data_IF_048904585161
#
_entry.id   IF_048904585161
#
_cell.length_a   1.000
_cell.length_b   1.000
_cell.length_c   1.000
_cell.angle_alpha   90.00
_cell.angle_beta   90.00
_cell.angle_gamma   90.00
#
_symmetry.space_group_name_H-M   'P 1'
#
loop_
_entity.id
_entity.type
_entity.pdbx_description
1 polymer ?
#
# COMPACT_ATOMS: atom_id res chain seq x y z
N UNK A 1 8.67 2.31 6.23
CA UNK A 1 9.33 2.55 5.48
C UNK A 1 10.74 3.16 5.20
N UNK A 2 10.75 4.38 4.72
CA UNK A 2 11.90 5.26 4.07
C UNK A 2 12.16 5.57 6.05
N UNK A 3 11.54 6.16 6.79
CA UNK A 3 12.53 5.74 8.50
C UNK A 3 12.96 4.70 8.52
N UNK A 4 12.27 3.65 8.10
CA UNK A 4 12.77 2.02 9.16
C UNK A 4 13.88 1.68 8.22
N UNK A 5 14.28 2.05 7.24
CA UNK A 5 15.07 1.84 6.45
C UNK A 5 16.37 2.60 6.02
N UNK A 6 16.28 3.99 7.07
CA UNK A 6 16.54 5.23 6.74
C UNK A 6 17.17 5.93 4.97
N UNK A 7 16.06 4.78 4.42
CA UNK A 7 16.05 5.47 2.74
C UNK A 7 15.06 6.82 2.64
N UNK A 8 15.44 7.04 1.16
CA UNK A 8 14.54 8.30 0.81
C UNK A 8 13.47 8.31 0.28
N UNK A 9 12.22 8.26 -0.13
CA UNK A 9 11.43 7.79 -0.65
C UNK A 9 11.41 7.46 -1.66
N UNK A 10 12.02 8.32 -2.93
CA UNK A 10 12.20 8.36 -4.55
C UNK A 10 12.87 6.88 -4.42
N UNK A 11 14.15 6.57 -3.67
CA UNK A 11 15.17 5.39 -3.92
C UNK A 11 13.77 4.12 -4.12
N UNK A 12 13.66 4.16 -2.43
CA UNK A 12 12.58 3.20 -2.69
C UNK A 12 11.51 2.88 -3.48
N UNK A 13 10.69 3.92 -4.09
CA UNK A 13 9.98 3.73 -5.28
C UNK A 13 10.65 3.61 -6.79
N UNK A 14 12.00 3.36 -6.79
CA UNK A 14 13.00 2.96 -7.88
C UNK A 14 13.26 1.65 -7.82
N UNK A 15 13.44 1.42 -6.66
CA UNK A 15 13.95 -0.45 -6.35
C UNK A 15 12.57 -0.94 -6.20
N UNK A 16 11.15 0.04 -5.63
CA UNK A 16 10.21 -0.81 -6.21
C UNK A 16 9.37 -1.24 -7.44
N UNK A 17 9.52 -0.19 -8.50
CA UNK A 17 9.47 -0.45 -9.63
C UNK A 17 10.17 -0.57 -10.89
N UNK A 18 11.48 -1.47 -10.59
CA UNK A 18 12.37 -2.03 -11.14
C UNK A 18 13.30 -0.97 -11.79
N UNK A 19 13.15 -0.19 -11.28
CA UNK A 19 13.94 1.13 -11.90
C UNK A 19 15.41 0.65 -11.40
N UNK A 20 15.63 0.46 -10.28
CA UNK A 20 17.08 0.63 -9.54
C UNK A 20 17.25 -1.08 -8.55
N UNK A 21 18.18 -1.51 -9.01
CA UNK A 21 19.02 -2.57 -7.55
C UNK A 21 19.17 -1.62 -6.37
N UNK A 22 19.03 -2.47 -5.07
CA UNK A 22 19.95 -2.26 -3.78
C UNK A 22 20.40 -3.69 -3.56
N UNK A 23 21.24 -3.23 -2.41
CA UNK A 23 22.75 -4.09 -2.21
C UNK A 23 22.15 -4.81 -0.88
N UNK A 24 21.43 -5.62 -0.39
CA UNK A 24 20.82 -6.58 0.35
C UNK A 24 22.11 -7.19 1.23
N UNK A 25 22.95 -7.60 0.63
CA UNK A 25 23.75 -7.89 1.04
C UNK A 25 25.53 -7.53 0.07
N UNK A 26 26.42 -6.56 1.22
CA UNK A 26 27.74 -6.60 0.62
C UNK A 26 28.84 -7.46 0.25
N UNK A 27 28.41 -8.84 1.25
CA UNK A 27 29.66 -9.39 1.27
C UNK A 27 31.00 -8.90 1.58
N UNK A 28 32.00 -9.53 0.99
CA UNK A 28 33.73 -9.11 1.28
C UNK A 28 33.70 -7.77 0.45
N UNK A 29 32.72 -7.30 -0.70
CA UNK A 29 32.68 -6.02 -1.86
C UNK A 29 32.73 -4.97 -1.00
N UNK A 30 33.50 -3.73 -1.11
CA UNK A 30 33.64 -2.25 -0.74
C UNK A 30 32.38 -1.61 -0.73
N UNK A 31 31.03 -3.03 -1.00
CA UNK A 31 29.74 -1.96 -1.18
C UNK A 31 29.02 -2.05 0.00
N UNK A 32 28.25 -0.46 -0.19
CA UNK A 32 27.49 -0.37 1.05
C UNK A 32 26.21 -1.28 1.02
N UNK A 33 25.23 -1.89 2.06
CA UNK A 33 23.95 -1.91 2.58
C UNK A 33 23.26 -1.00 2.46
N UNK A 34 21.68 -1.36 1.66
CA UNK A 34 21.17 -0.47 1.16
C UNK A 34 21.39 1.02 0.26
N UNK A 35 22.48 0.27 -0.48
CA UNK A 35 23.12 1.15 -1.09
C UNK A 35 21.95 0.65 -2.64
N UNK A 36 22.09 1.96 -3.41
CA UNK A 36 21.27 1.83 -4.65
C UNK A 36 21.84 1.91 -5.80
N UNK A 37 21.93 0.94 -6.98
CA UNK A 37 22.76 1.24 -8.35
C UNK A 37 21.74 0.85 -9.53
N UNK A 38 21.88 1.89 -10.40
CA UNK A 38 21.43 1.29 -11.73
C UNK A 38 21.85 0.24 -12.44
N UNK A 39 21.20 -0.31 -13.52
CA UNK A 39 21.09 -1.75 -14.41
C UNK A 39 22.16 -1.45 -14.47
N UNK A 40 23.17 -0.28 -15.17
CA UNK A 40 24.51 -0.51 -15.60
C UNK A 40 25.64 -1.06 -14.82
N UNK A 41 25.49 -0.45 -13.48
CA UNK A 41 26.28 -0.43 -12.42
C UNK A 41 26.24 -1.50 -11.63
N UNK A 42 25.19 -1.83 -11.54
CA UNK A 42 24.98 -3.64 -11.59
C UNK A 42 25.61 -4.43 -12.17
N UNK A 43 25.58 -4.26 -13.39
CA UNK A 43 26.27 -5.19 -14.39
C UNK A 43 27.86 -4.84 -14.44
N UNK A 44 28.31 -3.57 -14.18
CA UNK A 44 30.29 -3.60 -14.43
C UNK A 44 30.19 -3.89 -12.33
N UNK A 45 29.71 -3.93 -11.83
CA UNK A 45 29.92 -4.57 -10.52
C UNK A 45 29.50 -6.44 -10.22
N UNK A 46 29.01 -6.84 -11.25
CA UNK A 46 28.99 -8.01 -11.03
C UNK A 46 29.75 -8.50 -11.73
N UNK A 47 30.73 -7.75 -13.04
CA UNK A 47 31.70 -8.01 -13.56
C UNK A 47 33.23 -8.00 -12.84
N UNK A 48 33.10 -7.00 -11.96
CA UNK A 48 34.23 -7.36 -10.82
C UNK A 48 34.20 -8.10 -9.81
N UNK A 49 32.90 -8.31 -9.48
CA UNK A 49 33.43 -8.84 -7.95
C UNK A 49 32.04 -10.64 -8.16
N UNK A 50 31.37 -10.68 -9.01
CA UNK A 50 31.30 -11.74 -9.15
C UNK A 50 29.82 -11.76 -8.80
N UNK A 51 29.51 -13.15 -8.11
CA UNK A 51 28.62 -13.40 -7.07
C UNK A 51 29.38 -13.05 -5.75
N UNK A 52 29.97 -12.23 -4.94
CA UNK A 52 30.58 -11.87 -3.65
C UNK A 52 29.43 -10.89 -3.02
N UNK A 53 28.56 -10.24 -3.76
CA UNK A 53 27.34 -9.54 -3.43
C UNK A 53 26.03 -9.55 -4.05
N UNK A 54 25.40 -9.81 -3.02
CA UNK A 54 23.77 -9.61 -3.52
C UNK A 54 22.84 -8.57 -3.67
N UNK A 55 22.62 -8.10 -4.96
CA UNK A 55 21.80 -7.05 -4.93
C UNK A 55 20.63 -7.32 -5.72
N UNK A 56 19.47 -6.60 -4.92
CA UNK A 56 17.96 -7.07 -5.62
C UNK A 56 17.07 -5.91 -5.96
N UNK A 57 15.98 -6.11 -6.82
CA UNK A 57 14.88 -5.47 -7.03
C UNK A 57 13.73 -5.62 -6.65
N UNK A 58 12.38 -4.72 -6.55
CA UNK A 58 11.29 -4.67 -6.75
C UNK A 58 10.59 -5.34 -4.66
N UNK A 59 9.78 -5.51 -4.72
CA UNK A 59 9.19 -5.85 -3.26
C UNK A 59 10.19 -6.42 -2.51
N UNK A 60 10.60 -7.71 -3.30
CA UNK A 60 11.37 -8.75 -2.32
C UNK A 60 12.56 -8.73 -1.75
N UNK A 61 13.14 -7.23 -2.70
CA UNK A 61 14.89 -6.79 -2.10
C UNK A 61 14.07 -6.00 -1.03
N UNK A 62 13.14 -5.25 -1.12
CA UNK A 62 12.83 -3.93 0.32
C UNK A 62 12.37 -4.72 1.66
N UNK A 63 11.93 -5.62 1.16
CA UNK A 63 11.07 -7.38 2.43
C UNK A 63 12.92 -7.48 3.03
N UNK A 64 13.24 -8.60 2.47
CA UNK A 64 14.66 -8.82 2.90
C UNK A 64 15.40 -7.74 3.62
N UNK A 65 15.44 -6.93 3.29
CA UNK A 65 16.44 -5.60 3.57
C UNK A 65 15.35 -5.35 5.27
N UNK A 66 14.24 -5.03 5.25
CA UNK A 66 13.51 -5.28 6.42
C UNK A 66 13.45 -6.11 7.50
N UNK A 67 13.72 -7.46 6.94
CA UNK A 67 13.73 -9.21 7.65
C UNK A 67 15.08 -8.65 7.96
N UNK A 68 16.29 -8.20 7.58
CA UNK A 68 17.77 -8.40 7.69
C UNK A 68 17.59 -6.98 8.93
N UNK A 69 16.85 -5.97 9.25
CA UNK A 69 17.39 -5.59 10.02
C UNK A 69 16.87 -5.93 11.88
N UNK A 70 18.20 -5.99 12.62
CA UNK A 70 18.14 -5.96 14.17
C UNK A 70 17.38 -4.74 14.90
N UNK A 71 16.54 -4.88 15.11
CA UNK A 71 15.74 -3.24 15.84
C UNK A 71 16.74 -2.94 17.29
N UNK A 72 17.07 -4.43 18.04
CA UNK A 72 17.67 -4.31 18.90
C UNK A 72 19.04 -3.27 19.11
N UNK A 73 20.00 -3.59 18.26
CA UNK A 73 20.87 -3.62 17.65
C UNK A 73 20.37 -1.87 16.90
N UNK A 74 19.60 -1.77 15.84
CA UNK A 74 19.87 -0.11 15.77
C UNK A 74 19.51 1.12 16.56
N UNK A 75 18.33 0.11 17.64
CA UNK A 75 17.84 1.16 18.64
C UNK A 75 19.13 1.78 19.52
N UNK A 76 19.79 0.48 20.16
CA UNK A 76 21.21 1.20 20.46
C UNK A 76 22.02 1.95 19.93
N UNK A 77 22.40 1.76 18.62
CA UNK A 77 23.31 2.68 17.70
C UNK A 77 22.29 4.10 17.58
N UNK A 78 20.98 4.00 17.59
CA UNK A 78 20.47 5.23 17.87
C UNK A 78 20.54 6.18 18.87
N UNK A 79 20.35 5.53 19.80
CA UNK A 79 20.66 5.94 21.09
C UNK A 79 21.83 6.71 21.45
N UNK A 80 22.80 5.60 21.12
CA UNK A 80 24.34 6.34 21.38
C UNK A 80 24.69 7.41 20.07
N UNK A 81 24.03 7.65 19.19
CA UNK A 81 24.40 8.30 17.95
C UNK A 81 23.32 9.50 18.30
N UNK A 82 23.99 10.51 19.36
CA UNK A 82 23.24 11.86 19.79
C UNK A 82 24.52 13.07 18.73
N UNK A 83 25.26 12.70 18.23
CA UNK A 83 26.37 14.08 17.48
C UNK A 83 25.85 14.34 16.15
N UNK A 84 26.03 15.41 15.98
CA UNK A 84 26.07 15.85 14.65
C UNK A 84 24.66 17.35 14.52
N UNK A 85 24.25 17.58 13.25
CA UNK A 85 23.44 18.62 13.49
C UNK A 85 22.43 18.72 13.53
N UNK A 86 21.45 19.82 13.87
CA UNK A 86 20.01 19.39 14.33
C UNK A 86 19.21 19.08 13.68
N UNK A 87 19.19 18.99 12.07
CA UNK A 87 18.80 18.30 11.72
C UNK A 87 18.41 16.60 11.45
N UNK A 88 20.14 16.29 11.83
CA UNK A 88 20.52 15.13 11.79
C UNK A 88 19.59 14.20 12.98
N UNK A 89 19.68 14.95 14.33
CA UNK A 89 19.53 14.41 15.49
C UNK A 89 18.06 14.35 15.31
N UNK A 90 16.95 15.60 14.90
CA UNK A 90 15.78 15.33 14.81
C UNK A 90 15.15 14.31 13.83
N UNK A 91 16.43 14.00 12.84
CA UNK A 91 15.84 12.70 12.11
C UNK A 91 15.91 11.68 12.63
N UNK A 92 17.18 11.64 13.39
CA UNK A 92 17.36 10.49 14.24
C UNK A 92 16.36 9.50 15.41
N UNK A 93 16.03 11.16 15.75
CA UNK A 93 14.50 10.60 17.15
C UNK A 93 13.69 10.48 16.32
N UNK A 94 13.20 10.66 15.02
CA UNK A 94 11.86 10.21 14.35
C UNK A 94 12.00 8.87 14.28
N UNK A 95 13.59 8.11 13.44
CA UNK A 95 13.76 7.25 13.51
C UNK A 95 13.73 6.08 14.62
N UNK A 96 13.97 6.36 15.97
CA UNK A 96 14.08 6.01 16.93
C UNK A 96 13.31 5.92 17.80
N UNK A 97 12.23 6.83 17.47
CA UNK A 97 10.57 6.62 18.27
C UNK A 97 9.77 5.65 17.59
N UNK A 98 10.11 5.35 16.14
CA UNK A 98 9.26 4.39 14.91
C UNK A 98 9.92 3.24 15.58
N UNK A 99 11.06 2.81 15.58
CA UNK A 99 11.77 1.69 15.87
C UNK A 99 11.25 0.50 17.73
N UNK A 100 11.27 1.85 18.28
CA UNK A 100 10.78 1.67 19.61
C UNK A 100 9.60 1.15 19.69
N UNK A 101 8.75 1.78 19.03
CA UNK A 101 7.11 1.44 18.90
C UNK A 101 6.95 -0.31 18.18
N UNK A 102 8.16 -0.27 17.01
CA UNK A 102 7.73 -1.96 16.52
C UNK A 102 8.47 -2.66 17.59
N UNK A 103 9.25 -2.49 18.15
CA UNK A 103 9.71 -3.09 19.36
C UNK A 103 8.68 -3.62 20.56
N UNK A 104 8.52 -2.74 20.96
CA UNK A 104 7.24 -2.74 21.88
C UNK A 104 5.87 -3.40 21.64
N UNK A 105 5.23 -3.03 20.14
CA UNK A 105 4.28 -3.59 20.09
C UNK A 105 4.61 -5.34 19.40
N UNK A 106 5.50 -5.98 19.37
CA UNK A 106 5.75 -6.65 18.43
C UNK A 106 5.67 -7.16 17.14
N UNK A 107 5.14 -6.08 16.55
CA UNK A 107 5.13 -6.06 14.92
C UNK A 107 6.29 -6.65 14.16
N UNK A 108 6.56 -7.04 12.89
CA UNK A 108 7.62 -7.07 12.63
C UNK A 108 7.80 -6.24 11.52
N UNK A 109 8.86 -5.37 11.22
CA UNK A 109 8.61 -4.55 10.11
C UNK A 109 8.73 -5.00 8.92
N UNK A 110 8.59 -6.09 8.74
CA UNK A 110 8.85 -6.99 7.45
C UNK A 110 7.09 -7.20 6.91
N UNK A 111 6.61 -7.12 7.96
CA UNK A 111 4.69 -7.56 7.97
C UNK A 111 4.10 -6.06 6.64
N UNK A 112 5.15 -5.18 6.72
CA UNK A 112 4.35 -4.16 5.89
C UNK A 112 4.53 -4.50 4.34
N UNK A 113 5.00 -5.70 3.94
CA UNK A 113 4.98 -6.43 2.74
C UNK A 113 4.27 -7.40 2.75
N UNK A 114 3.24 -7.29 1.93
CA UNK A 114 2.11 -7.84 1.34
C UNK A 114 2.67 -9.32 1.04
N UNK A 115 2.76 -10.33 1.48
CA UNK A 115 2.49 -11.82 0.67
C UNK A 115 1.42 -12.26 0.15
N UNK A 116 0.37 -12.22 1.49
CA UNK A 116 -1.04 -12.69 0.66
C UNK A 116 -1.89 -11.74 1.30
N UNK A 117 -3.20 -11.31 0.49
CA UNK A 117 -4.03 -10.25 0.93
C UNK A 117 -5.24 -10.98 0.73
N UNK A 118 -6.31 -10.20 1.99
CA UNK A 118 -7.37 -11.21 2.33
C UNK A 118 -8.38 -10.47 1.25
N UNK A 119 -9.34 -11.24 0.76
CA UNK A 119 -10.65 -10.92 0.06
C UNK A 119 -11.89 -10.94 0.96
N UNK A 120 -12.36 -9.72 0.66
CA UNK A 120 -14.08 -9.36 1.31
C UNK A 120 -14.78 -10.34 0.94
N UNK A 121 -16.00 -10.76 2.20
CA UNK A 121 -16.73 -11.39 1.80
C UNK A 121 -17.74 -10.87 0.95
N UNK A 122 -18.28 -11.83 0.01
CA UNK A 122 -19.29 -11.20 -1.36
C UNK A 122 -20.69 -10.44 -0.59
N UNK A 123 -20.91 -10.60 0.47
CA UNK A 123 -21.83 -9.90 0.57
C UNK A 123 -21.74 -8.48 0.87
N UNK A 124 -20.45 -8.35 1.35
CA UNK A 124 -19.96 -6.87 1.26
C UNK A 124 -19.71 -6.21 0.26
N UNK A 125 -19.67 -6.99 -1.19
CA UNK A 125 -18.96 -7.03 -2.69
C UNK A 125 -20.32 -7.52 -3.50
N UNK A 126 -21.88 -6.96 -3.36
CA UNK A 126 -22.98 -7.74 -4.24
C UNK A 126 -22.50 -7.41 -5.23
N UNK A 127 -23.73 -8.37 -5.83
CA UNK A 127 -23.64 -8.66 -7.67
C UNK A 127 -24.88 -8.77 -7.59
N UNK A 128 -25.80 -7.88 -7.95
CA UNK A 128 -27.21 -7.41 -7.50
C UNK A 128 -28.16 -7.55 -8.88
N UNK A 129 -28.83 -8.62 -9.70
CA UNK A 129 -29.32 -8.54 -10.53
C UNK A 129 -30.40 -7.27 -11.19
N UNK A 130 -30.35 -6.47 -11.94
CA UNK A 130 -31.70 -5.61 -12.49
C UNK A 130 -32.35 -5.92 -13.97
N UNK A 131 -33.65 -5.84 -13.81
CA UNK A 131 -34.47 -5.94 -14.89
C UNK A 131 -33.70 -5.72 -16.38
N UNK A 132 -34.34 -6.55 -16.76
CA UNK A 132 -33.85 -6.86 -18.68
C UNK A 132 -32.30 -7.59 -18.37
N UNK A 133 -31.90 -8.56 -17.30
CA UNK A 133 -30.86 -9.53 -17.54
C UNK A 133 -29.47 -8.84 -17.35
N UNK A 134 -29.38 -7.20 -16.88
CA UNK A 134 -28.23 -6.55 -16.33
C UNK A 134 -27.71 -7.08 -14.50
N UNK A 135 -26.61 -6.93 -14.49
CA UNK A 135 -26.13 -6.94 -12.98
C UNK A 135 -25.48 -5.44 -12.88
N UNK A 136 -25.76 -4.92 -11.81
CA UNK A 136 -24.79 -4.28 -10.65
C UNK A 136 -23.81 -4.51 -10.00
N UNK A 137 -22.47 -3.99 -10.20
CA UNK A 137 -21.58 -4.72 -9.33
C UNK A 137 -20.89 -3.82 -8.78
N UNK A 138 -20.70 -4.01 -7.58
CA UNK A 138 -19.28 -3.07 -6.72
C UNK A 138 -18.20 -2.86 -7.45
N UNK A 139 -17.81 -1.67 -7.43
CA UNK A 139 -16.28 -1.10 -8.08
C UNK A 139 -15.18 -2.32 -7.52
N UNK A 140 -15.32 -2.51 -6.41
CA UNK A 140 -14.33 -3.77 -5.55
C UNK A 140 -13.86 -4.91 -6.66
N UNK A 141 -15.63 -5.18 -6.83
CA UNK A 141 -14.93 -6.78 -7.89
C UNK A 141 -14.02 -6.17 -8.59
N UNK A 142 -14.10 -5.57 -9.57
CA UNK A 142 -13.39 -5.07 -11.06
C UNK A 142 -11.82 -5.03 -10.37
N UNK A 143 -11.93 -4.25 -9.46
CA UNK A 143 -10.32 -3.95 -8.88
C UNK A 143 -9.52 -5.38 -8.29
N UNK A 144 -10.69 -6.47 -7.68
CA UNK A 144 -10.20 -7.59 -6.97
C UNK A 144 -9.57 -8.18 -8.49
N UNK A 145 -11.06 -8.45 -9.61
CA UNK A 145 -10.11 -9.30 -10.71
C UNK A 145 -8.85 -8.75 -11.04
N UNK A 146 -8.85 -8.01 -11.13
CA UNK A 146 -7.44 -7.40 -11.83
C UNK A 146 -6.34 -7.72 -11.01
N UNK A 147 -6.86 -7.84 -9.90
CA UNK A 147 -5.46 -7.83 -8.83
C UNK A 147 -5.04 -10.14 -9.39
N UNK A 148 -6.31 -10.73 -8.86
CA UNK A 148 -6.49 -12.08 -9.80
C UNK A 148 -5.89 -12.06 -10.78
N UNK A 149 -6.60 -11.43 -12.03
CA UNK A 149 -6.10 -12.15 -13.46
C UNK A 149 -4.69 -11.71 -13.32
N UNK A 150 -4.14 -10.72 -12.83
CA UNK A 150 -2.69 -10.24 -12.89
C UNK A 150 -1.41 -11.20 -12.24
N UNK A 151 -2.00 -11.70 -10.64
CA UNK A 151 -1.52 -12.58 -10.26
C UNK A 151 -1.23 -13.87 -11.15
N UNK A 152 -2.15 -14.60 -11.77
CA UNK A 152 -2.47 -15.67 -12.59
C UNK A 152 -1.70 -15.87 -13.44
N UNK A 153 -1.41 -14.34 -14.48
CA UNK A 153 -0.59 -14.25 -15.25
C UNK A 153 0.64 -14.41 -15.17
N UNK A 154 0.99 -13.40 -14.02
CA UNK A 154 2.30 -13.43 -13.28
C UNK A 154 2.83 -14.89 -13.15
N UNK A 155 2.05 -15.77 -12.50
CA UNK A 155 2.17 -17.42 -12.25
C UNK A 155 2.38 -18.46 -13.55
N UNK A 156 2.21 -17.65 -14.66
CA UNK A 156 2.05 -18.52 -15.69
C UNK A 156 3.72 -18.16 -16.48
N UNK A 157 3.54 -16.50 -16.47
CA UNK A 157 4.83 -16.60 -16.95
C UNK A 157 6.22 -16.91 -15.93
N UNK A 158 6.04 -17.25 -14.81
CA UNK A 158 7.56 -17.79 -14.12
C UNK A 158 7.34 -19.25 -14.42
N UNK A 159 6.07 -20.01 -14.31
CA UNK A 159 5.94 -21.41 -15.02
C UNK A 159 6.68 -21.65 -16.19
N UNK A 160 6.94 -21.19 -16.93
CA UNK A 160 7.09 -20.71 -18.54
C UNK A 160 8.55 -20.32 -18.49
N UNK A 161 8.88 -19.76 -17.46
CA UNK A 161 10.75 -19.54 -17.64
C UNK A 161 10.45 -18.07 -18.45
N UNK A 162 9.44 -17.31 -18.70
CA UNK A 162 9.25 -15.97 -19.73
C UNK A 162 10.68 -15.31 -19.42
N UNK A 163 11.13 -14.55 -20.15
CA UNK A 163 12.34 -13.18 -19.43
C UNK A 163 12.01 -12.68 -19.14
N UNK A 164 12.78 -12.12 -17.96
CA UNK A 164 13.25 -11.02 -17.13
C UNK A 164 12.54 -9.84 -17.23
N UNK A 165 12.55 -9.19 -18.07
CA UNK A 165 11.96 -8.04 -18.18
C UNK A 165 10.32 -8.22 -18.53
N UNK A 166 9.23 -9.28 -19.17
CA UNK A 166 7.85 -9.82 -18.73
C UNK A 166 7.82 -9.90 -17.65
N UNK A 167 8.57 -10.83 -17.08
CA UNK A 167 8.54 -11.36 -15.70
C UNK A 167 7.97 -10.05 -15.02
N UNK A 168 8.83 -8.68 -14.75
CA UNK A 168 9.50 -7.40 -14.33
C UNK A 168 8.26 -6.79 -14.51
N UNK A 169 7.73 -6.61 -15.91
CA UNK A 169 6.58 -5.55 -15.91
C UNK A 169 5.02 -5.87 -15.48
N UNK A 170 5.54 -7.56 -15.76
CA UNK A 170 4.01 -8.45 -14.82
C UNK A 170 4.15 -7.86 -13.19
N UNK A 171 5.23 -8.55 -12.48
CA UNK A 171 5.49 -8.05 -11.44
C UNK A 171 5.06 -6.34 -10.74
N UNK A 172 5.49 -5.29 -11.45
CA UNK A 172 4.85 -3.92 -11.35
C UNK A 172 3.78 -3.70 -12.22
N UNK A 173 2.59 -4.49 -12.75
CA UNK A 173 1.59 -4.27 -12.66
C UNK A 173 0.24 -4.86 -11.82
N UNK A 174 1.16 -5.98 -11.21
CA UNK A 174 0.47 -6.55 -9.86
C UNK A 174 0.55 -5.48 -8.99
N UNK A 175 1.77 -5.13 -8.49
CA UNK A 175 1.96 -3.95 -7.72
C UNK A 175 0.84 -2.76 -7.54
N UNK A 176 0.79 -2.33 -9.21
CA UNK A 176 -0.38 -1.26 -9.24
C UNK A 176 -1.52 -1.83 -8.85
N UNK A 177 -2.03 -2.74 -9.50
CA UNK A 177 -3.39 -3.54 -9.35
C UNK A 177 -3.73 -3.44 -7.53
N UNK A 178 -2.50 -4.37 -6.83
CA UNK A 178 -2.58 -4.06 -5.60
C UNK A 178 -2.53 -2.57 -5.05
N UNK A 179 -2.37 -1.55 -5.13
CA UNK A 179 -2.20 -0.53 -4.81
C UNK A 179 -3.63 0.33 -4.91
N UNK A 180 -3.90 0.17 -6.48
CA UNK A 180 -5.33 0.60 -6.93
C UNK A 180 -6.62 -0.05 -6.04
N UNK A 181 -6.62 -1.41 -5.85
CA UNK A 181 -7.20 -1.84 -4.87
C UNK A 181 -7.27 -1.08 -3.44
N UNK A 182 -6.34 -1.12 -2.58
CA UNK A 182 -6.05 -0.84 -1.32
C UNK A 182 -6.41 0.97 -1.43
N UNK A 183 -5.94 1.80 -2.06
CA UNK A 183 -6.56 3.82 -2.38
C UNK A 183 -6.00 4.58 -3.65
N UNK A 184 -6.80 3.81 -4.44
CA UNK A 184 -7.08 4.45 -5.80
C UNK A 184 -6.61 5.80 -6.35
N UNK A 185 -6.07 6.16 -6.72
CA UNK A 185 -4.98 7.22 -7.34
C UNK A 185 -4.35 7.71 -6.08
N UNK A 186 -4.16 7.20 -5.18
CA UNK A 186 -3.01 7.60 -4.59
C UNK A 186 -1.26 7.80 -5.16
N UNK A 187 -1.20 7.32 -5.79
CA UNK A 187 -0.23 6.40 -6.91
C UNK A 187 -0.62 7.11 -8.24
N UNK A 188 -0.12 8.09 -8.80
CA UNK A 188 -0.20 8.28 -10.75
C UNK A 188 -2.05 8.28 -10.48
N UNK A 189 -2.67 8.10 -11.71
CA UNK A 189 -3.61 8.05 -12.73
C UNK A 189 -4.60 7.21 -11.97
N UNK A 190 -5.93 7.34 -11.56
CA UNK A 190 -7.00 6.48 -10.75
C UNK A 190 -7.17 5.79 -11.92
N UNK A 191 -7.72 4.76 -11.65
CA UNK A 191 -8.13 3.45 -12.64
C UNK A 191 -9.66 3.77 -12.57
N UNK A 192 -10.07 3.96 -14.08
CA UNK A 192 -11.40 4.36 -14.51
C UNK A 192 -12.14 2.83 -14.67
N UNK A 193 -13.69 2.79 -14.66
CA UNK A 193 -14.35 2.02 -14.89
C UNK A 193 -14.98 2.34 -16.81
N UNK A 194 -16.05 1.54 -17.09
CA UNK A 194 -16.50 1.71 -18.38
C UNK A 194 -17.13 3.31 -18.73
N UNK A 195 -17.67 3.78 -17.35
CA UNK A 195 -18.42 5.12 -17.15
C UNK A 195 -17.28 6.19 -17.27
N UNK A 196 -16.14 6.01 -17.48
CA UNK A 196 -14.66 6.78 -17.35
C UNK A 196 -14.96 7.38 -15.99
N UNK A 197 -15.83 7.10 -14.64
CA UNK A 197 -15.35 7.10 -13.71
C UNK A 197 -14.31 6.70 -12.56
N UNK A 198 -13.66 7.10 -11.78
CA UNK A 198 -12.92 6.43 -10.94
C UNK A 198 -13.51 5.45 -9.87
N UNK A 199 -13.20 4.11 -10.38
CA UNK A 199 -13.07 3.38 -9.31
C UNK A 199 -13.00 3.84 -7.70
N UNK A 200 -14.06 3.39 -6.99
CA UNK A 200 -14.33 3.11 -5.70
C UNK A 200 -12.75 2.30 -4.98
N UNK A 201 -12.17 2.69 -4.48
CA UNK A 201 -11.16 1.45 -3.56
C UNK A 201 -11.27 1.47 -1.80
N UNK A 202 -10.86 0.38 -1.61
CA UNK A 202 -10.81 -0.47 0.34
C UNK A 202 -11.18 1.11 0.77
N UNK A 203 -10.07 2.04 0.38
CA UNK A 203 -9.54 3.66 1.56
C UNK A 203 -10.71 3.90 1.28
N UNK A 204 -11.55 4.60 0.19
CA UNK A 204 -12.68 5.59 -0.42
C UNK A 204 -13.71 4.99 0.57
N UNK A 205 -14.28 3.60 0.29
CA UNK A 205 -15.32 3.31 1.35
C UNK A 205 -15.44 3.52 2.40
N UNK A 206 -14.13 3.49 3.45
CA UNK A 206 -14.35 4.02 4.80
C UNK A 206 -13.72 5.85 4.90
N UNK A 207 -12.94 6.21 4.12
CA UNK A 207 -13.61 7.92 4.27
C UNK A 207 -14.03 8.33 3.63
N UNK A 208 -13.79 9.75 3.66
CA UNK A 208 -14.56 11.29 2.84
C UNK A 208 -16.25 11.50 3.63
N UNK A 209 -16.93 12.25 2.94
CA UNK A 209 -18.28 12.65 3.60
C UNK A 209 -19.48 11.46 3.00
N UNK A 210 -19.19 10.59 2.09
CA UNK A 210 -19.63 9.17 1.90
C UNK A 210 -19.25 8.06 2.16
N UNK A 211 -18.19 7.84 2.77
CA UNK A 211 -17.15 7.24 3.60
C UNK A 211 -18.54 6.36 5.13
N UNK A 212 -18.02 5.04 5.69
CA UNK A 212 -18.93 4.41 6.14
C UNK A 212 -19.06 4.82 7.36
N UNK A 213 -18.12 6.16 8.08
CA UNK A 213 -17.67 6.75 9.60
C UNK A 213 -18.94 7.35 9.32
N UNK A 214 -18.74 8.85 8.22
CA UNK A 214 -19.88 9.86 8.73
C UNK A 214 -21.27 9.16 7.97
N UNK A 215 -21.45 8.85 7.06
CA UNK A 215 -22.57 8.38 6.05
C UNK A 215 -23.43 7.30 6.89
N UNK A 216 -22.49 6.22 7.63
CA UNK A 216 -23.65 5.15 7.97
C UNK A 216 -23.27 5.00 9.68
N UNK A 217 -22.17 5.28 10.25
CA UNK A 217 -22.03 5.15 11.72
C UNK A 217 -22.37 6.46 12.34
N UNK A 218 -22.62 7.64 11.92
CA UNK A 218 -23.24 8.64 12.41
C UNK A 218 -24.38 8.92 12.22
N UNK A 219 -24.74 8.78 10.88
CA UNK A 219 -25.73 9.25 10.19
C UNK A 219 -27.02 7.51 9.92
N UNK A 220 -28.18 7.57 10.35
CA UNK A 220 -28.64 6.18 10.61
C UNK A 220 -30.38 6.91 10.15
N UNK A 221 -30.54 5.83 9.10
CA UNK A 221 -31.89 6.07 8.85
C UNK A 221 -32.67 5.33 10.02
N UNK A 222 -33.84 6.16 10.34
CA UNK A 222 -34.50 5.97 11.72
C UNK A 222 -35.79 5.41 11.00
N UNK A 223 -36.54 4.37 12.09
CA UNK A 223 -37.49 4.16 11.63
C UNK A 223 -38.34 4.96 12.75
N UNK A 224 -40.23 4.80 12.18
CA UNK A 224 -41.01 5.68 12.84
C UNK A 224 -40.62 7.27 13.01
N UNK A 225 -40.19 7.87 11.84
CA UNK A 225 -40.04 8.71 11.42
C UNK A 225 -40.78 9.11 10.09
N UNK A 226 -40.92 10.43 10.24
CA UNK A 226 -42.25 11.50 9.21
C UNK A 226 -41.32 12.73 8.56
N UNK A 227 -41.80 12.97 7.68
CA UNK A 227 -41.86 14.66 7.06
C UNK A 227 -43.27 14.95 6.76
N UNK A 228 -43.56 15.96 6.70
CA UNK A 228 -44.63 16.48 6.30
C UNK A 228 -44.07 18.16 5.81
N UNK A 229 -45.29 18.96 5.20
CA UNK A 229 -44.97 20.68 4.94
C UNK A 229 -45.60 21.31 6.69
N UNK A 230 -44.86 22.33 7.12
CA UNK A 230 -45.32 22.74 8.14
C UNK A 230 -46.11 24.28 7.83
N UNK A 231 -46.80 24.08 8.75
CA UNK A 231 -48.38 25.29 8.85
C UNK A 231 -48.39 26.12 10.22
N UNK A 232 -49.31 27.12 9.69
CA UNK A 232 -49.26 28.24 11.32
C UNK A 232 -49.77 27.27 12.51
N UNK A 233 -51.15 26.68 12.06
CA UNK A 233 -51.91 26.11 12.87
C UNK A 233 -52.33 26.74 14.34
N UNK A 234 -52.78 28.11 14.25
CA UNK A 234 -53.24 29.21 15.44
C UNK A 234 -53.39 29.16 16.26
N UNK A 235 -54.74 28.32 16.44
CA UNK A 235 -55.25 27.48 17.33
C UNK A 235 -55.02 26.59 18.47
N UNK A 236 -53.60 26.13 18.71
CA UNK A 236 -52.82 25.15 19.20
C UNK A 236 -51.93 25.54 20.47
N UNK A 237 -52.34 25.11 21.36
CA UNK A 237 -51.48 25.65 22.64
C UNK A 237 -49.65 25.05 22.81
N UNK A 238 -49.45 25.77 23.18
CA UNK A 238 -47.41 25.99 23.02
C UNK A 238 -46.88 24.55 23.30
N UNK A 239 -47.51 23.41 23.74
CA UNK A 239 -47.26 22.22 24.06
C UNK A 239 -47.69 21.32 23.07
N UNK A 240 -48.77 21.73 22.20
CA UNK A 240 -49.37 20.62 20.58
C UNK A 240 -48.51 20.96 19.23
N UNK A 241 -48.34 19.73 18.64
CA UNK A 241 -48.23 20.01 17.14
C UNK A 241 -49.63 19.05 16.34
N UNK A 242 -49.67 19.59 15.30
CA UNK A 242 -50.42 18.51 14.50
C UNK A 242 -50.16 18.51 13.16
#
# INVERSE_FOLDING_TARGET
LGLVLDMTLRDIERVLYFEAYVVVDPGMTPLKKFGIMTEEDYDAKRREYGDEFVAKMGAEGIKELLESIDLDTEIEKLRNDLTGSELKIKKNAKRLKVLEAFKKSGIKPEWMVLDVLPVLPPDLRPLVPLDGGRFATSDLNDLYRRVINRNSRLRRLLELKAPEIIARNEKRMLQEAVDSLLDNGRRGKAMTGANKRALKSLADMIKGKSGRFRQNLLGKRVDYSGRSVITVGPTLKLHQCG
#
